data_IF_096683993926
#
_entry.id   IF_096683993926
#
_cell.length_a   1.000
_cell.length_b   1.000
_cell.length_c   1.000
_cell.angle_alpha   90.00
_cell.angle_beta   90.00
_cell.angle_gamma   90.00
#
_symmetry.space_group_name_H-M   'P 1'
#
loop_
_entity.id
_entity.type
_entity.pdbx_description
1 polymer ?
#
# COMPACT_ATOMS: atom_id res chain seq x y z
N UNK A 1 -4.16 -12.98 -16.82
CA UNK A 1 -3.66 -12.05 -16.01
C UNK A 1 -4.66 -11.50 -14.90
N UNK A 2 -6.04 -11.61 -14.67
CA UNK A 2 -6.38 -11.18 -13.14
C UNK A 2 -6.20 -12.31 -12.10
N UNK A 3 -6.49 -13.66 -12.54
CA UNK A 3 -6.49 -14.95 -11.42
C UNK A 3 -4.69 -15.03 -11.49
N UNK A 4 -3.89 -14.23 -11.97
CA UNK A 4 -2.78 -14.65 -11.85
C UNK A 4 -2.58 -13.51 -10.44
N UNK A 5 -2.87 -12.42 -10.93
CA UNK A 5 -3.08 -10.66 -9.75
C UNK A 5 -3.31 -11.61 -8.40
N UNK A 6 -4.33 -12.30 -8.49
CA UNK A 6 -5.44 -12.40 -7.01
C UNK A 6 -4.81 -13.91 -6.55
N UNK A 7 -4.63 -14.86 -7.35
CA UNK A 7 -4.44 -16.10 -6.78
C UNK A 7 -2.84 -16.46 -6.68
N UNK A 8 -1.80 -15.89 -7.38
CA UNK A 8 -0.28 -16.64 -7.68
C UNK A 8 0.67 -15.65 -7.14
N UNK A 9 0.66 -13.93 -7.46
CA UNK A 9 1.05 -13.03 -6.96
C UNK A 9 1.88 -13.20 -5.92
N UNK A 10 0.12 -12.59 -5.18
CA UNK A 10 0.18 -12.66 -3.46
C UNK A 10 1.25 -13.77 -2.76
N UNK A 11 0.84 -14.96 -2.84
CA UNK A 11 1.56 -16.30 -2.63
C UNK A 11 2.97 -15.80 -2.67
N UNK A 12 3.32 -15.83 -4.25
CA UNK A 12 4.82 -16.11 -4.60
C UNK A 12 5.46 -14.87 -3.83
N UNK A 13 4.98 -13.51 -3.84
CA UNK A 13 5.46 -12.74 -3.19
C UNK A 13 5.91 -12.60 -2.24
N UNK A 14 4.78 -13.39 -0.72
CA UNK A 14 5.07 -13.79 0.21
C UNK A 14 6.55 -14.68 0.44
N UNK A 15 6.48 -15.34 -0.60
CA UNK A 15 7.42 -16.60 -0.24
C UNK A 15 8.78 -16.11 -0.20
N UNK A 16 9.05 -15.17 -1.34
CA UNK A 16 9.97 -14.72 -1.81
C UNK A 16 10.70 -13.67 -0.71
N UNK A 17 9.84 -13.01 -0.28
CA UNK A 17 10.14 -11.81 0.72
C UNK A 17 10.44 -12.49 2.76
N UNK A 18 9.92 -13.76 2.94
CA UNK A 18 10.12 -15.00 3.65
C UNK A 18 11.68 -15.11 3.14
N UNK A 19 11.93 -15.81 2.09
CA UNK A 19 13.17 -16.11 1.53
C UNK A 19 14.31 -14.93 1.84
N UNK A 20 13.76 -13.93 1.20
CA UNK A 20 15.13 -13.09 1.58
C UNK A 20 14.69 -12.21 2.37
N UNK A 21 14.08 -12.60 4.00
CA UNK A 21 14.53 -12.48 5.04
C UNK A 21 15.12 -13.02 5.60
N UNK A 22 15.22 -14.35 5.28
CA UNK A 22 16.28 -15.91 5.82
C UNK A 22 17.82 -15.61 5.66
N UNK A 23 17.51 -15.25 3.91
CA UNK A 23 18.65 -14.71 3.59
C UNK A 23 19.61 -14.02 4.27
N UNK A 24 19.15 -12.80 4.67
CA UNK A 24 19.89 -11.41 5.33
C UNK A 24 19.38 -11.41 6.77
N UNK A 25 19.33 -12.52 7.48
CA UNK A 25 19.31 -13.30 8.63
C UNK A 25 18.41 -12.00 9.75
N UNK A 26 17.32 -11.62 8.98
CA UNK A 26 16.43 -11.25 9.86
C UNK A 26 15.04 -12.31 10.43
N UNK A 27 15.02 -11.56 11.98
CA UNK A 27 14.08 -12.72 12.48
C UNK A 27 12.70 -12.60 11.06
N UNK A 28 11.97 -13.60 11.59
CA UNK A 28 10.86 -14.29 10.73
C UNK A 28 9.89 -13.15 10.99
N UNK A 29 9.82 -12.13 10.28
CA UNK A 29 8.74 -10.71 10.46
C UNK A 29 7.34 -11.12 10.14
N UNK A 30 6.36 -11.79 11.15
CA UNK A 30 5.23 -11.08 11.22
C UNK A 30 4.29 -12.37 10.53
N UNK A 31 3.32 -12.50 11.93
CA UNK A 31 2.31 -13.13 11.39
C UNK A 31 0.86 -12.38 10.81
N UNK A 32 0.80 -11.74 9.64
CA UNK A 32 -0.46 -11.20 9.11
C UNK A 32 -1.39 -12.29 9.52
N UNK A 33 -2.21 -11.54 10.84
CA UNK A 33 -3.70 -11.79 10.99
C UNK A 33 -4.04 -10.40 10.78
N UNK A 34 -5.50 -10.39 9.54
CA UNK A 34 -6.34 -9.39 9.50
C UNK A 34 -6.11 -8.42 10.64
N UNK A 35 -6.47 -6.89 10.01
CA UNK A 35 -6.21 -5.59 10.62
C UNK A 35 -4.96 -5.45 11.71
N UNK A 36 -3.98 -6.35 12.11
CA UNK A 36 -3.31 -6.22 12.96
C UNK A 36 -1.71 -6.71 12.87
N UNK A 37 -0.62 -5.60 12.71
CA UNK A 37 0.67 -5.89 12.59
C UNK A 37 1.50 -6.10 13.22
N UNK A 38 2.03 -7.12 13.67
CA UNK A 38 3.09 -7.56 14.79
C UNK A 38 4.69 -7.40 14.54
N UNK A 39 5.12 -6.47 15.30
CA UNK A 39 7.02 -6.05 14.62
C UNK A 39 7.43 -6.27 16.57
N UNK A 40 8.39 -7.12 16.63
CA UNK A 40 9.32 -6.96 17.67
C UNK A 40 10.54 -5.87 17.17
N UNK A 41 10.49 -5.07 18.09
CA UNK A 41 11.48 -3.87 18.41
C UNK A 41 13.12 -4.47 19.44
N UNK A 42 13.53 -3.98 19.39
CA UNK A 42 14.82 -3.56 20.23
C UNK A 42 14.01 -3.25 21.96
N UNK A 43 14.87 -3.64 22.92
CA UNK A 43 14.59 -3.26 23.90
C UNK A 43 13.31 -4.23 24.56
N UNK A 44 13.35 -5.73 23.63
CA UNK A 44 12.33 -6.27 24.04
C UNK A 44 10.90 -6.01 23.98
N UNK A 45 10.67 -4.73 23.28
CA UNK A 45 9.40 -4.44 22.83
C UNK A 45 8.40 -5.07 21.44
N UNK A 46 7.46 -5.07 22.11
CA UNK A 46 6.66 -5.87 20.98
C UNK A 46 5.85 -4.83 20.83
N UNK A 47 5.22 -4.31 19.12
CA UNK A 47 4.47 -3.57 18.99
C UNK A 47 3.24 -4.03 18.13
N UNK A 48 2.30 -3.47 18.07
CA UNK A 48 0.86 -3.90 17.73
C UNK A 48 0.57 -3.45 17.17
N UNK A 49 0.08 -2.74 15.50
CA UNK A 49 -0.79 -1.11 15.09
C UNK A 49 -1.78 -1.74 13.96
N UNK A 50 -2.63 -1.57 13.98
CA UNK A 50 -3.31 -1.71 12.72
C UNK A 50 -3.08 -0.91 11.24
N UNK A 51 -2.29 0.33 11.24
CA UNK A 51 -1.50 0.68 10.19
C UNK A 51 -0.74 1.69 10.27
N UNK A 52 -0.06 1.87 9.49
CA UNK A 52 1.24 2.42 9.30
C UNK A 52 0.70 3.55 8.18
N UNK A 53 1.02 5.01 7.97
CA UNK A 53 1.28 5.82 7.16
C UNK A 53 3.19 5.93 6.66
N UNK A 54 3.53 5.30 5.52
CA UNK A 54 5.01 5.43 5.47
C UNK A 54 5.70 6.43 4.80
N UNK A 55 4.77 7.60 4.36
CA UNK A 55 4.43 9.03 3.65
C UNK A 55 4.36 9.77 4.66
N UNK A 56 3.08 9.90 5.56
CA UNK A 56 3.17 10.63 6.55
C UNK A 56 3.78 10.58 8.41
N UNK A 57 4.36 9.49 7.86
CA UNK A 57 4.82 8.77 9.40
C UNK A 57 4.15 8.78 10.52
N UNK A 58 2.66 8.32 10.19
CA UNK A 58 1.48 8.01 11.41
C UNK A 58 1.23 6.75 11.35
N UNK A 59 0.96 6.39 12.78
CA UNK A 59 -0.01 4.65 12.74
C UNK A 59 -0.52 5.17 13.51
N UNK A 60 -2.12 4.31 13.07
CA UNK A 60 -3.39 4.51 13.31
C UNK A 60 -3.42 2.41 14.41
N UNK A 61 -3.81 3.35 15.78
CA UNK A 61 -4.11 1.95 16.59
C UNK A 61 -3.04 1.40 16.83
N UNK A 62 -2.51 2.52 17.23
CA UNK A 62 -1.02 1.49 17.94
C UNK A 62 -0.96 0.88 19.47
N UNK A 63 -0.62 0.04 19.74
CA UNK A 63 -0.42 -0.84 21.19
C UNK A 63 1.43 -1.05 20.96
N UNK A 64 1.71 -0.64 22.36
CA UNK A 64 3.57 -0.78 23.02
C UNK A 64 3.73 -1.43 23.85
N UNK A 65 3.70 -2.48 23.81
CA UNK A 65 3.94 -3.95 24.65
C UNK A 65 5.57 -3.69 25.32
N UNK A 66 6.05 -3.30 26.60
CA UNK A 66 6.95 -3.72 27.01
C UNK A 66 7.25 -5.05 27.99
N UNK A 67 8.37 -6.17 27.94
CA UNK A 67 8.31 -7.16 28.07
C UNK A 67 9.64 -7.16 29.27
N UNK A 68 9.58 -7.68 30.13
CA UNK A 68 10.47 -7.82 31.26
C UNK A 68 10.96 -9.37 30.93
N UNK A 69 12.34 -9.81 30.51
CA UNK A 69 12.58 -11.10 29.40
C UNK A 69 13.12 -11.88 31.37
N UNK A 70 13.83 -11.21 32.17
CA UNK A 70 14.24 -11.84 33.23
C UNK A 70 12.82 -12.80 33.95
N UNK A 71 11.78 -11.35 34.69
CA UNK A 71 10.82 -11.86 34.86
C UNK A 71 9.36 -12.61 34.22
N UNK A 72 9.84 -12.62 33.29
CA UNK A 72 9.03 -13.09 31.61
C UNK A 72 7.62 -12.84 31.96
N UNK A 73 7.31 -10.79 32.12
CA UNK A 73 6.14 -10.75 32.77
C UNK A 73 6.54 -9.08 31.34
N UNK A 74 4.51 -8.71 31.41
CA UNK A 74 4.61 -7.54 31.13
C UNK A 74 4.65 -6.46 31.97
N UNK A 75 5.14 -5.55 31.70
CA UNK A 75 5.64 -4.36 32.50
C UNK A 75 5.21 -3.25 32.43
N UNK A 76 5.12 -3.05 30.94
CA UNK A 76 4.38 -1.73 30.60
C UNK A 76 3.38 -2.12 29.05
N UNK A 77 2.19 -1.44 29.06
CA UNK A 77 1.18 -1.88 27.50
C UNK A 77 0.38 -0.21 27.33
N UNK A 78 1.14 0.54 26.53
CA UNK A 78 0.48 1.73 25.79
C UNK A 78 0.17 1.24 25.01
N UNK A 79 -1.29 1.79 25.02
CA UNK A 79 -2.32 2.30 23.71
C UNK A 79 -2.36 3.97 22.88
N UNK A 80 -2.45 4.07 22.10
CA UNK A 80 -2.67 5.13 21.30
C UNK A 80 -3.59 4.85 20.17
N UNK A 81 -5.00 5.91 19.50
CA UNK A 81 -5.28 5.78 18.65
C UNK A 81 -4.43 6.12 17.66
N UNK A 82 -3.31 7.38 17.75
CA UNK A 82 -2.90 7.92 16.50
C UNK A 82 -1.44 7.91 17.40
N UNK A 83 0.06 7.63 16.55
CA UNK A 83 0.69 8.38 16.46
C UNK A 83 1.85 8.90 15.50
N UNK A 84 1.92 9.99 15.74
CA UNK A 84 2.66 11.11 14.83
C UNK A 84 4.26 10.87 14.88
N UNK A 85 5.24 11.33 14.42
CA UNK A 85 6.45 11.12 14.27
C UNK A 85 6.54 12.63 14.06
N UNK A 86 7.22 13.26 15.51
CA UNK A 86 7.68 14.71 15.21
C UNK A 86 9.46 14.55 15.30
N UNK A 87 9.40 15.28 13.65
CA UNK A 87 10.82 15.47 13.13
C UNK A 87 11.90 15.96 13.53
N UNK A 88 11.48 17.29 14.23
CA UNK A 88 11.81 18.02 14.99
C UNK A 88 12.89 17.70 16.70
N UNK A 89 11.66 16.76 16.88
CA UNK A 89 11.93 16.25 18.25
C UNK A 89 12.76 14.98 18.25
N UNK A 90 12.82 14.45 17.11
CA UNK A 90 13.18 12.27 17.12
C UNK A 90 12.05 11.78 17.89
N UNK A 91 10.82 12.05 17.81
CA UNK A 91 10.11 11.68 19.01
C UNK A 91 8.35 11.02 18.55
N UNK A 92 8.28 10.18 18.61
CA UNK A 92 6.73 10.15 18.73
C UNK A 92 5.80 10.74 19.38
N UNK A 93 4.77 11.48 19.15
CA UNK A 93 4.14 11.90 19.63
C UNK A 93 2.36 10.76 19.27
N UNK A 94 2.42 10.92 20.57
CA UNK A 94 1.03 10.03 20.86
C UNK A 94 0.02 10.40 21.31
N UNK A 95 -1.29 9.97 20.50
CA UNK A 95 -2.54 11.23 20.67
C UNK A 95 -3.70 10.17 21.29
N UNK A 96 -4.22 10.49 21.95
CA UNK A 96 -5.86 9.84 22.39
C UNK A 96 -5.56 8.33 22.91
N UNK A 97 -4.87 8.34 24.12
CA UNK A 97 -4.51 7.02 24.67
C UNK A 97 -4.67 6.83 26.04
N UNK A 98 -4.07 5.30 26.66
CA UNK A 98 -3.53 5.49 27.53
C UNK A 98 -2.41 4.28 27.99
N UNK A 99 -2.02 4.56 29.17
CA UNK A 99 -0.95 3.91 29.41
C UNK A 99 -1.16 3.01 30.84
N UNK A 100 -0.81 1.70 30.78
CA UNK A 100 -0.86 0.26 31.91
C UNK A 100 0.34 0.30 32.25
N UNK A 101 0.92 0.51 33.81
CA UNK A 101 2.54 -0.16 34.33
C UNK A 101 2.09 -1.44 35.38
N UNK A 102 3.15 -2.35 34.87
CA UNK A 102 2.12 -3.49 35.94
C UNK A 102 3.48 -3.35 36.96
N UNK A 103 3.44 -3.32 38.36
CA UNK A 103 4.38 -3.23 38.96
C UNK A 103 3.93 -4.29 40.45
N UNK A 104 4.74 -5.09 41.01
CA UNK A 104 4.69 -6.14 42.10
C UNK A 104 3.07 -6.69 42.32
N UNK A 105 2.39 -6.57 41.51
CA UNK A 105 0.92 -6.94 41.64
C UNK A 105 0.12 -5.68 41.62
N UNK A 106 0.41 -4.35 40.99
CA UNK A 106 -0.54 -3.16 41.27
C UNK A 106 -0.18 -2.50 39.53
N UNK A 107 -1.47 -2.78 39.20
CA UNK A 107 -2.58 -2.06 37.87
C UNK A 107 -2.10 -0.72 38.10
N UNK A 108 -1.30 0.64 37.55
CA UNK A 108 -1.34 1.52 37.43
C UNK A 108 -2.09 2.25 36.06
N UNK A 109 -3.02 2.44 36.02
CA UNK A 109 -3.27 2.65 34.59
C UNK A 109 -3.68 5.02 34.56
N UNK A 110 -3.09 5.27 33.66
CA UNK A 110 -2.83 6.73 33.09
C UNK A 110 -3.72 6.62 31.61
N UNK A 111 -4.66 7.61 31.54
CA UNK A 111 -5.16 8.40 30.27
C UNK A 111 -4.41 9.16 29.65
N UNK A 112 -3.94 9.49 28.57
CA UNK A 112 -3.76 11.10 28.49
C UNK A 112 -4.19 11.28 27.08
N UNK A 113 -4.51 12.68 26.68
CA UNK A 113 -4.28 12.98 25.22
C UNK A 113 -3.47 13.07 24.34
N UNK A 114 -2.26 13.38 25.18
CA UNK A 114 -1.19 13.58 24.27
C UNK A 114 -0.08 12.92 24.91
N UNK A 115 0.81 12.43 24.66
CA UNK A 115 2.52 11.61 25.26
C UNK A 115 3.21 11.72 24.03
N UNK A 116 4.58 12.50 24.31
CA UNK A 116 5.75 12.03 23.87
C UNK A 116 6.42 10.68 24.40
N UNK A 117 6.71 9.96 23.40
CA UNK A 117 7.89 9.03 23.41
C UNK A 117 8.77 8.58 22.37
N UNK A 118 10.01 8.81 23.33
CA UNK A 118 11.09 8.54 22.95
C UNK A 118 11.78 7.80 22.50
N UNK A 119 11.36 6.24 23.19
CA UNK A 119 12.35 5.14 23.23
C UNK A 119 11.51 4.38 22.22
N UNK A 120 10.66 4.90 21.42
CA UNK A 120 10.29 3.47 19.94
C UNK A 120 11.28 3.67 18.60
N UNK A 121 11.65 3.02 18.20
CA UNK A 121 12.41 3.33 16.88
C UNK A 121 11.87 3.97 15.94
N UNK A 122 12.75 4.57 15.15
CA UNK A 122 12.42 6.06 14.22
C UNK A 122 11.47 5.53 12.89
N UNK A 123 10.78 5.94 12.17
CA UNK A 123 9.86 5.56 10.94
C UNK A 123 10.87 4.47 9.98
N UNK A 124 12.00 4.81 9.99
CA UNK A 124 12.83 3.73 9.23
C UNK A 124 12.48 2.63 9.40
N UNK A 125 12.51 2.04 10.60
CA UNK A 125 12.20 0.20 11.34
C UNK A 125 11.16 -0.04 10.47
N UNK A 126 9.83 0.96 10.84
CA UNK A 126 8.93 0.60 10.88
C UNK A 126 8.39 -0.12 9.06
N UNK A 127 9.09 1.00 8.69
CA UNK A 127 8.72 1.07 6.64
C UNK A 127 9.25 0.17 5.90
N UNK A 128 9.86 -0.65 6.67
CA UNK A 128 10.68 -2.23 6.21
C UNK A 128 9.84 -3.42 6.59
N UNK A 129 8.19 -3.35 7.15
CA UNK A 129 7.71 -4.30 7.92
C UNK A 129 6.11 -4.02 7.56
N UNK A 130 5.86 -3.45 6.22
CA UNK A 130 4.65 -2.53 5.49
C UNK A 130 4.58 -3.36 4.30
N UNK A 131 3.12 -4.56 4.52
CA UNK A 131 2.95 -5.08 3.31
C UNK A 131 2.57 -4.07 2.23
N UNK A 132 3.19 -4.07 1.31
CA UNK A 132 3.25 -2.91 0.23
C UNK A 132 1.32 -3.11 -0.03
N UNK A 133 0.52 -2.18 -0.41
CA UNK A 133 -0.95 -2.65 -1.15
C UNK A 133 -1.13 -3.05 -2.12
N UNK A 134 -0.19 -2.71 -3.17
CA UNK A 134 0.66 -3.42 -4.34
C UNK A 134 0.45 -5.09 -4.18
N UNK A 135 1.26 -5.48 -3.15
CA UNK A 135 1.20 -6.85 -3.17
C UNK A 135 -0.20 -7.73 -2.29
N UNK A 136 -1.13 -7.13 -1.71
CA UNK A 136 -2.18 -7.37 -1.19
C UNK A 136 -2.84 -7.95 -2.36
N UNK A 137 -3.74 -9.08 -2.09
CA UNK A 137 -4.80 -9.46 -3.13
C UNK A 137 -6.08 -8.43 -2.86
N UNK A 138 -7.08 -8.55 -3.93
CA UNK A 138 -8.13 -7.43 -4.03
C UNK A 138 -8.99 -7.49 -2.81
N UNK A 139 -9.55 -8.51 -2.00
CA UNK A 139 -10.01 -9.41 -1.25
C UNK A 139 -9.51 -8.48 0.07
N UNK A 140 -8.22 -8.80 0.38
CA UNK A 140 -7.38 -8.47 1.91
C UNK A 140 -7.15 -6.34 1.27
N UNK A 141 -7.37 -6.42 0.26
CA UNK A 141 -6.72 -4.51 0.93
C UNK A 141 -8.42 -4.25 0.78
N UNK A 142 -9.50 -4.91 0.17
CA UNK A 142 -10.56 -4.49 0.26
C UNK A 142 -11.22 -4.31 1.51
N UNK A 143 -10.95 -5.46 2.45
CA UNK A 143 -10.98 -5.57 3.84
C UNK A 143 -9.86 -4.31 4.70
N UNK A 144 -8.76 -4.63 4.38
CA UNK A 144 -8.02 -2.84 4.83
C UNK A 144 -8.73 -1.73 4.63
N UNK A 145 -8.93 -1.51 3.22
CA UNK A 145 -9.35 -0.04 3.31
C UNK A 145 -11.10 0.34 3.98
N UNK A 146 -11.45 -0.74 4.90
CA UNK A 146 -12.94 -1.01 4.94
C UNK A 146 -12.81 -0.47 6.68
N UNK A 147 -11.26 -1.38 7.29
CA UNK A 147 -11.34 -1.05 8.33
C UNK A 147 -10.89 0.34 8.49
N UNK A 148 -9.47 0.95 8.00
CA UNK A 148 -9.34 2.59 7.98
C UNK A 148 -10.21 3.33 7.71
N UNK A 149 -11.36 3.50 7.07
CA UNK A 149 -12.30 4.11 7.00
C UNK A 149 -13.25 3.95 8.12
N UNK A 150 -13.68 3.07 8.76
CA UNK A 150 -13.81 3.16 10.08
C UNK A 150 -13.26 4.13 10.97
N UNK A 151 -12.04 3.60 10.97
CA UNK A 151 -10.85 4.53 11.78
C UNK A 151 -10.57 6.43 11.34
N UNK A 152 -11.29 6.28 10.62
CA UNK A 152 -11.53 8.41 10.23
C UNK A 152 -10.24 8.60 9.12
N UNK A 153 -9.30 7.40 8.18
CA UNK A 153 -8.34 7.91 8.01
C UNK A 153 -8.96 8.15 6.43
N UNK A 154 -7.61 8.69 5.55
CA UNK A 154 -8.11 8.76 4.23
C UNK A 154 -7.27 7.32 3.69
N UNK A 155 -8.56 7.86 2.78
CA UNK A 155 -7.90 5.80 2.03
C UNK A 155 -7.96 5.87 0.82
N UNK A 156 -8.04 6.98 -0.34
CA UNK A 156 -8.39 7.68 -1.18
C UNK A 156 -7.07 6.83 -2.60
N UNK A 157 -6.36 7.20 -1.91
CA UNK A 157 -5.19 6.45 -2.57
C UNK A 157 -4.59 4.61 -2.60
N UNK A 158 -5.08 4.15 -1.38
CA UNK A 158 -5.02 2.94 -1.52
C UNK A 158 -6.68 2.16 -2.43
N UNK A 159 -7.72 3.01 -2.30
CA UNK A 159 -8.92 2.94 -3.64
C UNK A 159 -8.78 3.06 -4.77
N UNK A 160 -7.71 4.03 -5.42
CA UNK A 160 -7.27 4.12 -6.40
C UNK A 160 -6.19 2.61 -6.53
N UNK A 161 -5.75 2.29 -5.64
CA UNK A 161 -4.49 1.02 -6.04
C UNK A 161 -5.77 -0.29 -6.27
N UNK A 162 -7.32 -0.39 -5.30
CA UNK A 162 -8.11 -1.34 -5.43
C UNK A 162 -8.69 -1.27 -6.56
N UNK A 163 -8.93 -0.26 -7.24
CA UNK A 163 -9.14 0.16 -8.72
C UNK A 163 -8.38 -0.44 -10.01
N UNK A 164 -7.41 -0.32 -9.63
CA UNK A 164 -6.26 -0.72 -10.73
C UNK A 164 -6.40 -1.98 -10.83
N UNK A 165 -6.32 -2.57 -9.22
CA UNK A 165 -6.07 -4.37 -9.85
C UNK A 165 -7.36 -4.65 -10.70
N UNK A 166 -7.96 -3.87 -11.14
CA UNK A 166 -9.63 -4.48 -12.21
C UNK A 166 -8.92 -4.15 -13.44
N UNK A 167 -8.70 -2.49 -13.30
CA UNK A 167 -8.72 -1.76 -14.72
C UNK A 167 -7.61 -2.31 -15.21
N UNK A 168 -6.32 -3.12 -14.56
CA UNK A 168 -5.22 -3.37 -15.14
C UNK A 168 -5.03 -4.42 -16.26
N UNK A 169 -5.46 -5.37 -15.85
CA UNK A 169 -6.02 -6.67 -17.10
C UNK A 169 -6.68 -5.92 -18.36
N UNK A 170 -6.76 -5.05 -18.47
CA UNK A 170 -7.85 -4.41 -19.44
C UNK A 170 -6.84 -3.42 -20.17
N UNK A 171 -5.98 -3.53 -20.32
CA UNK A 171 -4.54 -3.03 -20.65
C UNK A 171 -4.71 -3.40 -21.95
N UNK A 172 -4.40 -4.78 -21.71
CA UNK A 172 -4.46 -5.81 -22.79
C UNK A 172 -5.06 -5.71 -24.05
N UNK A 173 -6.11 -5.77 -23.44
CA UNK A 173 -7.58 -5.20 -24.63
C UNK A 173 -7.53 -4.00 -25.35
N UNK A 174 -6.96 -2.98 -24.68
CA UNK A 174 -7.38 -1.62 -25.09
C UNK A 174 -5.90 -1.63 -26.17
N UNK A 175 -4.81 -1.95 -25.15
CA UNK A 175 -3.67 -1.69 -26.48
C UNK A 175 -3.69 -3.02 -27.79
N UNK A 176 -4.58 -3.91 -27.77
CA UNK A 176 -4.88 -4.66 -28.92
C UNK A 176 -6.20 -4.31 -29.72
N UNK A 177 -6.93 -3.72 -29.24
CA UNK A 177 -8.25 -2.87 -29.75
C UNK A 177 -6.71 -1.53 -30.97
N UNK A 178 -6.33 -0.66 -29.92
CA UNK A 178 -5.68 0.32 -30.59
C UNK A 178 -4.43 -0.01 -31.55
N UNK A 179 -3.96 -1.81 -31.37
CA UNK A 179 -2.89 -1.96 -32.35
C UNK A 179 -3.35 -2.14 -33.88
N UNK A 180 -4.79 -2.79 -33.93
CA UNK A 180 -5.33 -3.10 -34.95
C UNK A 180 -5.18 -2.07 -36.13
N UNK A 181 -5.68 -0.68 -35.71
CA UNK A 181 -5.70 0.46 -36.44
C UNK A 181 -4.64 1.00 -36.61
N UNK A 182 -3.30 0.78 -36.27
CA UNK A 182 -2.27 1.22 -36.13
C UNK A 182 -1.12 0.08 -37.24
N UNK A 183 -1.37 -1.12 -37.74
CA UNK A 183 -1.13 -2.19 -38.42
C UNK A 183 -2.05 -1.98 -39.68
N UNK A 184 -3.00 -1.38 -40.13
CA UNK A 184 -3.90 -1.09 -41.78
C UNK A 184 -2.95 0.07 -41.58
N UNK A 185 -2.88 1.21 -40.80
CA UNK A 185 -2.80 2.76 -41.20
C UNK A 185 -1.24 2.71 -41.44
N UNK A 186 -0.62 2.18 -40.46
CA UNK A 186 1.14 2.46 -40.65
C UNK A 186 2.35 1.14 -41.36
N UNK A 187 1.20 0.33 -41.75
CA UNK A 187 1.99 -1.17 -42.06
C UNK A 187 2.44 -1.05 -43.75
N UNK A 188 1.79 0.27 -44.27
CA UNK A 188 1.70 0.86 -45.72
C UNK A 188 3.36 1.54 -45.60
N UNK A 189 3.60 1.83 -44.38
CA UNK A 189 5.01 2.50 -44.50
C UNK A 189 6.01 1.76 -44.46
N UNK A 190 5.69 0.66 -44.05
CA UNK A 190 7.21 -0.33 -43.35
C UNK A 190 7.09 -0.68 -42.01
N UNK A 191 7.59 -1.92 -41.98
CA UNK A 191 7.42 -2.02 -40.61
C UNK A 191 8.30 -1.25 -39.40
N UNK A 192 9.23 -0.80 -39.77
CA UNK A 192 9.56 0.02 -38.66
C UNK A 192 9.02 1.25 -38.10
N UNK A 193 8.20 2.01 -38.93
CA UNK A 193 7.53 2.76 -38.17
C UNK A 193 6.15 2.02 -38.00
N UNK A 194 5.57 1.23 -37.73
CA UNK A 194 4.88 0.39 -37.00
C UNK A 194 5.14 -0.03 -35.80
N UNK A 195 6.45 -0.48 -35.87
CA UNK A 195 7.40 -0.39 -34.28
C UNK A 195 7.34 0.76 -33.22
N UNK A 196 7.82 1.37 -34.02
CA UNK A 196 8.19 3.07 -33.68
C UNK A 196 6.80 3.78 -32.83
N UNK A 197 5.75 2.96 -33.59
CA UNK A 197 4.36 3.69 -32.84
C UNK A 197 3.83 3.09 -32.11
N UNK A 198 4.24 1.78 -32.27
CA UNK A 198 3.47 1.17 -30.47
C UNK A 198 4.25 1.29 -30.17
N UNK A 199 5.68 1.40 -29.64
CA UNK A 199 6.42 1.80 -28.83
C UNK A 199 6.05 3.05 -28.51
N UNK A 200 5.57 4.31 -29.13
CA UNK A 200 5.25 5.76 -28.47
C UNK A 200 3.94 5.72 -27.60
N UNK A 201 3.03 4.39 -28.63
CA UNK A 201 2.21 4.65 -28.16
C UNK A 201 2.09 4.04 -26.47
N UNK A 202 2.62 3.00 -26.44
CA UNK A 202 3.15 2.16 -24.91
C UNK A 202 3.37 3.18 -23.75
N UNK A 203 4.15 4.17 -24.67
CA UNK A 203 5.41 4.87 -23.72
C UNK A 203 3.69 6.42 -23.05
N UNK A 204 3.40 6.16 -23.56
CA UNK A 204 2.05 7.78 -23.83
C UNK A 204 1.24 6.85 -23.08
N UNK A 205 0.77 5.57 -23.24
CA UNK A 205 -0.40 5.00 -22.15
C UNK A 205 -0.01 4.63 -20.88
N UNK A 206 1.27 4.45 -21.00
CA UNK A 206 2.14 4.02 -19.39
C UNK A 206 2.18 5.25 -18.67
N UNK A 207 2.34 6.89 -19.68
CA UNK A 207 2.77 8.29 -18.92
C UNK A 207 1.05 8.18 -18.16
N UNK A 208 0.29 8.27 -19.24
CA UNK A 208 -1.20 8.09 -18.54
C UNK A 208 -1.83 7.73 -17.37
N UNK A 209 -1.35 6.25 -17.58
CA UNK A 209 -1.75 5.34 -15.88
C UNK A 209 -0.77 6.59 -14.70
N UNK A 210 0.67 6.83 -14.81
CA UNK A 210 1.24 7.27 -14.04
C UNK A 210 0.82 8.86 -13.15
N UNK A 211 0.25 9.49 -14.32
CA UNK A 211 -0.66 10.96 -14.37
C UNK A 211 -1.35 10.75 -13.63
N UNK A 212 -2.63 9.81 -13.77
CA UNK A 212 -3.96 9.59 -13.51
C UNK A 212 -3.80 8.89 -11.88
N UNK A 213 -2.74 8.21 -11.82
CA UNK A 213 -2.68 7.36 -10.27
C UNK A 213 -2.18 8.32 -9.51
N UNK A 214 -1.00 9.37 -9.86
CA UNK A 214 -0.36 10.78 -9.01
C UNK A 214 -1.70 11.68 -8.47
N UNK A 215 -3.13 12.11 -9.72
CA UNK A 215 -4.09 12.45 -9.83
C UNK A 215 -5.18 12.25 -8.53
N UNK A 216 -4.98 10.78 -8.63
CA UNK A 216 -5.98 9.70 -7.96
C UNK A 216 -5.82 10.05 -6.12
N UNK A 217 -4.18 9.55 -6.05
CA UNK A 217 -3.96 9.30 -5.01
C UNK A 217 -3.39 11.04 -3.92
N UNK A 218 -3.51 12.01 -4.70
CA UNK A 218 -3.33 12.94 -4.46
C UNK A 218 -5.12 14.08 -4.24
N UNK A 219 -6.61 12.86 -4.29
CA UNK A 219 -7.52 13.75 -4.28
C UNK A 219 -8.02 14.33 -5.15
N UNK A 220 -7.19 14.72 -6.16
CA UNK A 220 -7.53 15.42 -7.12
C UNK A 220 -8.92 14.79 -8.61
N UNK A 221 -8.34 13.58 -8.32
CA UNK A 221 -9.29 12.61 -9.21
C UNK A 221 -10.41 11.94 -8.12
N UNK A 222 -11.55 11.19 -8.78
CA UNK A 222 -11.81 10.24 -7.87
C UNK A 222 -11.05 9.02 -7.75
N UNK A 223 -10.78 7.96 -7.03
CA UNK A 223 -9.99 7.11 -7.27
C UNK A 223 -10.65 5.96 -8.42
N UNK A 224 -12.05 6.02 -8.66
CA UNK A 224 -12.64 5.09 -9.53
C UNK A 224 -11.94 6.28 -10.74
N UNK A 225 -12.17 7.03 -11.61
CA UNK A 225 -11.77 7.88 -12.44
C UNK A 225 -9.95 8.07 -12.56
N UNK A 226 -9.13 8.07 -11.69
CA UNK A 226 -7.73 7.83 -11.92
C UNK A 226 -7.44 6.35 -12.54
N UNK A 227 -8.03 5.18 -11.74
CA UNK A 227 -7.96 3.95 -12.12
C UNK A 227 -8.52 3.36 -13.50
N UNK A 228 -9.63 3.69 -14.26
CA UNK A 228 -10.10 3.85 -15.63
C UNK A 228 -9.87 4.88 -16.51
N UNK A 229 -9.63 5.91 -15.90
CA UNK A 229 -9.68 6.95 -17.03
C UNK A 229 -9.08 6.81 -18.13
N UNK A 230 -7.12 6.14 -17.75
CA UNK A 230 -6.53 5.92 -19.22
C UNK A 230 -7.29 5.13 -20.18
N UNK A 231 -7.63 3.76 -19.24
CA UNK A 231 -8.75 2.87 -19.94
C UNK A 231 -9.44 3.27 -20.99
N UNK A 232 -10.21 4.38 -20.71
CA UNK A 232 -11.08 5.01 -21.10
C UNK A 232 -11.13 5.93 -22.38
N UNK A 233 -9.64 6.61 -21.85
CA UNK A 233 -9.46 7.90 -23.15
C UNK A 233 -8.57 6.71 -24.21
N UNK A 234 -7.70 6.44 -23.84
CA UNK A 234 -7.25 5.27 -25.05
C UNK A 234 -7.99 4.04 -25.57
N UNK A 235 -8.94 3.57 -24.91
CA UNK A 235 -10.53 2.98 -25.38
C UNK A 235 -11.46 3.36 -26.79
N UNK A 236 -11.83 4.48 -26.38
CA UNK A 236 -12.39 5.57 -27.12
C UNK A 236 -12.02 6.07 -28.28
N UNK A 237 -10.75 6.22 -27.76
CA UNK A 237 -9.13 6.44 -29.23
C UNK A 237 -9.30 4.98 -30.32
N UNK A 238 -9.03 4.20 -29.52
CA UNK A 238 -8.76 2.79 -30.72
C UNK A 238 -10.13 2.43 -31.22
N UNK A 239 -11.25 2.42 -30.85
CA UNK A 239 -12.23 2.48 -31.53
C UNK A 239 -12.78 3.50 -32.42
N UNK A 240 -12.43 4.66 -32.37
CA UNK A 240 -12.67 5.75 -33.00
C UNK A 240 -11.68 5.61 -34.64
N UNK A 241 -10.89 5.06 -34.05
CA UNK A 241 -9.63 4.66 -35.26
C UNK A 241 -10.17 3.95 -35.77
N UNK A 242 -10.64 2.58 -35.20
CA UNK A 242 -11.19 1.43 -36.02
C UNK A 242 -12.44 1.88 -36.75
N UNK A 243 -13.28 3.01 -36.75
CA UNK A 243 -14.33 3.43 -37.58
C UNK A 243 -14.08 4.28 -38.71
N UNK A 244 -12.44 4.81 -38.68
CA UNK A 244 -12.26 5.60 -39.45
C UNK A 244 -11.38 4.38 -40.00
N UNK A 245 -10.53 3.19 -40.22
CA UNK A 245 -10.10 2.74 -41.03
C UNK A 245 -10.96 2.31 -42.28
N UNK A 246 -11.11 2.53 -43.57
CA UNK A 246 -11.58 1.99 -44.53
C UNK A 246 -11.09 0.70 -44.93
N UNK A 247 -11.65 -0.33 -44.89
CA UNK A 247 -11.01 -1.41 -45.38
C UNK A 247 -11.32 -1.70 -47.06
#
# INVERSE_FOLDING_TARGET
VFVLQEYVLPYANQRQDNLRNIIKGRPAQTHYQMGFSWIFGEDNRLYNYNYFDSANEVFAEISIYQLDIQENQLFQHIYARRAQWDVLTQTWVLSNGWERRFSQGRIKFSAFDEMRFSVMEGPSYFKKGVKESSKMAYGELQEYISALKQGGFEVDHLKTELYKKISFPFVNFIMSILGIPFAFTLGRKGTLYGMAAGVLLGIAYWGALGVFEVMGSSGLLSPLLAAWGPNLIFGAGGVLMLSTVRT
#
